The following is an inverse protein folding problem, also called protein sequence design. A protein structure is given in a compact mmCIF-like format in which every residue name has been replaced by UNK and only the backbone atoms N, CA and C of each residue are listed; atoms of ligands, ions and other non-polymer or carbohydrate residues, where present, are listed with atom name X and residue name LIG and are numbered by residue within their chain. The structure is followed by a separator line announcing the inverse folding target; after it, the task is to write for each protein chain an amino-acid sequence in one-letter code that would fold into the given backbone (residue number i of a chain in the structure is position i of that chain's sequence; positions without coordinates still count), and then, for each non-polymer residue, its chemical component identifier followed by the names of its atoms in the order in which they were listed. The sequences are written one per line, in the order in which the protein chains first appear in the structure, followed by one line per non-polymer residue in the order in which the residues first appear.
data_IF_776815532758
#
_entry.id   IF_776815532758
#
_cell.length_a   1.000
_cell.length_b   1.000
_cell.length_c   1.000
_cell.angle_alpha   90.00
_cell.angle_beta   90.00
_cell.angle_gamma   90.00
#
_symmetry.space_group_name_H-M   'P 1'
#
loop_
_entity.id
_entity.type
_entity.pdbx_description
1 polymer ?
#
# COMPACT_ATOMS: atom_id res chain seq x y z
N UNK A 1 -28.12 66.42 14.99
CA UNK A 1 -28.03 65.39 16.16
C UNK A 1 -27.21 64.26 15.64
N UNK A 2 -27.59 63.61 14.38
CA UNK A 2 -27.00 62.25 13.41
C UNK A 2 -25.59 62.36 13.44
N UNK A 3 -24.81 63.13 12.44
CA UNK A 3 -24.04 63.07 12.32
C UNK A 3 -22.45 63.58 13.45
N UNK A 4 -23.38 63.48 14.69
CA UNK A 4 -22.02 63.62 15.78
C UNK A 4 -21.89 62.09 16.81
N UNK A 5 -23.07 61.39 16.86
CA UNK A 5 -22.65 59.94 17.00
C UNK A 5 -22.20 59.43 16.16
N UNK A 6 -21.82 59.39 14.80
CA UNK A 6 -21.34 58.37 14.11
C UNK A 6 -19.47 58.70 14.46
N UNK A 7 -19.56 59.69 14.52
CA UNK A 7 -18.04 59.87 14.89
C UNK A 7 -17.30 59.18 16.18
N UNK A 8 -18.20 59.62 17.09
CA UNK A 8 -17.96 58.68 18.35
C UNK A 8 -17.71 57.01 18.11
N UNK A 9 -18.74 56.65 17.56
CA UNK A 9 -18.68 55.59 17.33
C UNK A 9 -17.50 54.46 16.55
N UNK A 10 -17.05 55.31 15.76
CA UNK A 10 -15.95 55.13 14.58
C UNK A 10 -14.32 55.24 15.29
N UNK A 11 -14.28 56.19 16.49
CA UNK A 11 -12.88 56.56 17.16
C UNK A 11 -12.82 55.44 18.43
N UNK A 12 -14.65 55.33 18.86
CA UNK A 12 -14.73 53.90 20.05
C UNK A 12 -13.93 52.92 19.29
N UNK A 13 -14.35 52.21 18.21
CA UNK A 13 -13.59 51.12 17.40
C UNK A 13 -12.88 50.78 17.08
N UNK A 14 -11.86 52.18 16.37
CA UNK A 14 -10.51 52.54 16.73
C UNK A 14 -9.68 51.96 17.86
N UNK A 15 -10.12 52.82 18.59
CA UNK A 15 -9.64 52.42 20.35
C UNK A 15 -9.36 51.23 20.48
N UNK A 16 -10.45 50.61 20.57
CA UNK A 16 -10.41 49.07 20.76
C UNK A 16 -9.82 47.93 20.12
N UNK A 17 -10.14 48.26 18.81
CA UNK A 17 -8.85 47.66 17.93
C UNK A 17 -7.62 47.51 18.30
N UNK A 18 -6.90 48.88 18.65
CA UNK A 18 -5.60 48.86 18.67
C UNK A 18 -5.53 48.60 20.61
N UNK A 19 -6.19 48.81 21.34
CA UNK A 19 -5.94 48.03 23.00
C UNK A 19 -6.33 46.39 22.05
N UNK A 20 -7.13 45.71 21.60
CA UNK A 20 -7.08 44.40 20.98
C UNK A 20 -5.76 43.73 20.63
N UNK A 21 -4.76 44.64 19.93
CA UNK A 21 -4.00 44.51 19.25
C UNK A 21 -2.52 44.20 20.57
N UNK A 22 -2.79 45.73 21.04
CA UNK A 22 -2.08 45.41 22.37
C UNK A 22 -2.32 44.40 23.75
N UNK A 23 -3.19 44.41 23.54
CA UNK A 23 -3.47 42.42 24.65
C UNK A 23 -2.88 41.27 23.61
N UNK A 24 -2.92 41.70 22.72
CA UNK A 24 -2.74 40.48 21.99
C UNK A 24 -0.96 40.26 21.79
N UNK A 25 -0.02 41.63 21.47
CA UNK A 25 1.28 41.61 21.57
C UNK A 25 1.36 41.11 23.16
N UNK A 26 1.01 41.86 23.88
CA UNK A 26 1.36 41.35 25.83
C UNK A 26 1.18 40.22 25.62
N UNK A 27 -0.41 39.06 25.14
CA UNK A 27 0.12 37.61 25.28
C UNK A 27 1.27 37.23 24.36
N UNK A 28 1.66 37.54 23.20
CA UNK A 28 2.99 36.98 22.62
C UNK A 28 4.41 37.23 23.62
N UNK A 29 4.41 38.37 23.95
CA UNK A 29 5.50 38.98 24.74
C UNK A 29 5.90 37.75 26.10
N UNK A 30 4.45 37.83 26.89
CA UNK A 30 4.66 36.76 28.05
C UNK A 30 4.67 35.37 27.73
N UNK A 31 4.28 34.92 26.76
CA UNK A 31 4.84 33.48 26.10
C UNK A 31 6.34 33.05 25.63
N UNK A 32 6.89 34.65 24.63
CA UNK A 32 8.17 34.71 24.23
C UNK A 32 8.95 34.61 26.00
N UNK A 33 8.83 35.88 26.64
CA UNK A 33 9.29 35.74 27.80
C UNK A 33 9.23 34.66 28.79
N UNK A 34 7.97 33.61 28.39
CA UNK A 34 8.28 32.30 29.72
C UNK A 34 9.01 31.46 29.29
N UNK A 35 9.42 31.28 27.71
CA UNK A 35 9.80 30.28 26.78
C UNK A 35 11.61 30.46 26.74
N UNK A 36 11.87 31.49 27.67
CA UNK A 36 13.17 32.14 27.45
C UNK A 36 13.82 31.53 28.19
N UNK A 37 13.18 31.16 29.98
CA UNK A 37 14.30 30.45 30.44
C UNK A 37 13.85 29.09 30.27
N UNK A 38 12.98 28.49 29.58
CA UNK A 38 13.08 27.20 29.01
C UNK A 38 14.18 26.98 27.92
N UNK A 39 14.33 27.70 27.50
CA UNK A 39 15.84 28.28 25.92
C UNK A 39 16.97 28.12 26.96
N UNK A 40 17.19 29.08 28.15
CA UNK A 40 18.45 29.12 28.81
C UNK A 40 18.51 27.48 29.34
N UNK A 41 17.49 26.87 29.71
CA UNK A 41 17.86 25.58 30.69
C UNK A 41 18.24 24.33 29.88
N UNK A 42 17.78 24.68 28.64
CA UNK A 42 18.12 23.96 27.38
C UNK A 42 19.58 23.91 26.72
N UNK A 43 19.64 25.41 26.70
CA UNK A 43 20.85 25.58 26.26
C UNK A 43 22.47 25.32 27.33
N UNK A 44 21.24 25.41 28.58
CA UNK A 44 22.92 25.07 30.05
C UNK A 44 22.92 23.44 29.50
N UNK A 45 22.09 22.99 29.52
CA UNK A 45 22.06 21.26 29.48
C UNK A 45 22.91 20.94 28.09
N UNK A 46 22.86 21.67 27.37
CA UNK A 46 23.87 21.75 26.08
C UNK A 46 25.14 22.28 26.53
N UNK A 47 25.14 23.28 27.43
CA UNK A 47 26.44 23.59 28.30
C UNK A 47 27.16 23.38 29.51
N UNK A 48 26.32 21.91 30.26
CA UNK A 48 26.95 21.23 31.25
C UNK A 48 27.70 20.28 30.75
N UNK A 49 28.65 20.83 31.11
CA UNK A 49 30.11 19.69 31.17
C UNK A 49 30.06 18.51 32.40
N UNK A 50 29.03 17.86 32.39
CA UNK A 50 29.40 16.39 33.17
C UNK A 50 29.85 15.50 32.01
N UNK A 51 30.99 15.84 31.82
CA UNK A 51 31.89 13.89 31.23
C UNK A 51 31.77 13.24 30.13
N UNK A 52 31.25 14.62 28.84
CA UNK A 52 32.19 14.51 27.49
C UNK A 52 32.83 15.11 27.01
N UNK A 53 33.92 14.80 26.78
CA UNK A 53 34.86 15.13 25.77
C UNK A 53 34.47 15.87 24.72
N UNK A 54 34.39 16.74 24.74
CA UNK A 54 34.12 17.33 23.10
C UNK A 54 32.88 18.54 22.62
N UNK A 55 33.01 19.61 22.68
CA UNK A 55 32.16 20.94 22.63
C UNK A 55 32.65 20.39 20.91
N UNK A 56 31.67 20.27 20.65
CA UNK A 56 31.15 19.32 19.00
C UNK A 56 30.65 20.88 18.87
N UNK A 57 31.25 21.89 18.10
CA UNK A 57 31.06 23.07 17.24
C UNK A 57 30.67 22.15 15.78
N UNK A 58 29.66 21.94 15.60
CA UNK A 58 29.44 21.81 14.12
C UNK A 58 28.96 23.06 13.54
N UNK A 59 30.46 23.40 13.47
CA UNK A 59 30.04 24.77 12.47
C UNK A 59 30.29 23.89 10.82
N UNK A 60 30.51 22.68 10.56
CA UNK A 60 30.76 22.13 9.15
C UNK A 60 31.97 23.05 8.30
N UNK A 61 32.71 23.64 8.61
CA UNK A 61 34.17 24.20 8.80
C UNK A 61 35.25 22.38 7.47
N UNK A 62 35.12 21.98 8.39
CA UNK A 62 36.02 20.81 7.63
C UNK A 62 35.42 19.52 7.33
N UNK A 63 33.92 20.15 6.92
CA UNK A 63 33.41 18.80 6.27
C UNK A 63 32.83 18.82 4.84
N UNK A 64 33.37 18.28 3.74
CA UNK A 64 33.20 18.15 2.44
C UNK A 64 31.98 17.16 2.31
N UNK A 65 31.43 18.22 1.50
CA UNK A 65 29.84 17.68 1.23
C UNK A 65 29.47 17.57 0.25
N UNK A 66 29.34 16.34 -0.58
CA UNK A 66 28.95 16.39 -2.64
C UNK A 66 27.60 15.68 -2.36
N UNK A 67 27.31 16.33 -3.29
CA UNK A 67 25.88 16.56 -4.18
C UNK A 67 26.06 15.31 -4.98
N UNK A 68 25.23 13.86 -4.85
CA UNK A 68 25.60 13.28 -6.22
C UNK A 68 24.71 13.82 -7.10
N UNK A 69 25.42 13.90 -8.48
CA UNK A 69 24.70 13.97 -9.95
C UNK A 69 23.15 14.21 -10.20
N UNK A 70 22.50 13.02 -9.85
CA UNK A 70 21.07 12.23 -10.17
C UNK A 70 20.81 13.68 -9.27
N UNK A 71 20.69 13.96 -7.85
CA UNK A 71 20.16 14.34 -7.07
C UNK A 71 20.08 15.99 -6.81
N UNK A 72 21.78 16.65 -7.39
CA UNK A 72 21.60 17.77 -8.01
C UNK A 72 20.47 18.05 -9.49
N UNK A 73 20.47 17.36 -10.18
CA UNK A 73 19.64 17.27 -11.57
C UNK A 73 17.79 17.42 -11.39
N UNK A 74 17.77 16.35 -10.38
CA UNK A 74 16.17 16.16 -9.59
C UNK A 74 15.91 17.60 -8.85
N UNK A 75 16.79 18.50 -8.12
CA UNK A 75 16.10 19.42 -7.33
C UNK A 75 16.62 20.49 -8.59
N UNK A 76 17.17 20.21 -9.18
CA UNK A 76 17.62 21.67 -10.13
C UNK A 76 16.22 21.83 -11.30
N UNK A 77 16.00 20.36 -12.12
CA UNK A 77 14.63 20.06 -12.57
C UNK A 77 13.01 20.62 -12.17
N UNK A 78 13.55 20.54 -10.40
CA UNK A 78 12.03 19.99 -9.83
C UNK A 78 11.40 21.19 -10.18
N UNK A 79 10.13 20.53 -10.54
CA UNK A 79 8.87 21.46 -10.24
C UNK A 79 8.52 22.08 -8.51
N UNK A 80 9.01 21.76 -7.44
CA UNK A 80 8.88 22.17 -6.41
C UNK A 80 10.17 23.32 -5.21
N UNK A 81 10.78 23.61 -6.40
CA UNK A 81 12.10 24.71 -5.19
C UNK A 81 12.59 23.92 -3.76
N UNK A 82 12.74 23.31 -3.42
CA UNK A 82 12.85 22.10 -2.77
C UNK A 82 13.96 22.73 -2.03
N UNK A 83 15.19 23.39 -2.62
CA UNK A 83 16.21 23.79 -2.52
C UNK A 83 16.56 25.37 -2.38
N UNK A 84 16.28 25.97 -1.84
CA UNK A 84 16.26 27.82 -1.81
C UNK A 84 17.62 28.44 -2.11
N UNK A 85 18.69 27.66 -1.54
CA UNK A 85 20.26 28.31 -1.09
C UNK A 85 21.03 27.07 -1.72
N UNK A 86 22.53 27.63 -1.19
CA UNK A 86 23.71 26.96 -1.65
C UNK A 86 24.09 26.11 -0.56
N UNK A 87 24.30 24.77 -0.36
CA UNK A 87 25.23 23.58 0.22
C UNK A 87 26.03 24.54 1.12
N UNK A 88 26.82 25.34 0.41
CA UNK A 88 28.03 26.06 1.17
C UNK A 88 27.41 27.71 1.62
N UNK A 89 27.23 28.11 2.18
CA UNK A 89 27.32 30.06 2.83
C UNK A 89 28.48 29.82 3.54
N UNK A 90 29.02 31.23 3.37
CA UNK A 90 30.15 31.67 4.04
C UNK A 90 31.18 30.93 4.27
N UNK A 91 31.80 29.65 3.67
CA UNK A 91 32.65 28.60 3.55
C UNK A 91 32.40 27.50 4.21
N UNK A 92 30.93 27.69 4.95
CA UNK A 92 30.45 26.72 5.99
C UNK A 92 29.08 25.95 5.51
N UNK A 93 28.94 24.80 5.71
CA UNK A 93 27.94 23.75 5.53
C UNK A 93 26.96 24.44 5.93
N UNK A 94 25.78 25.03 5.16
CA UNK A 94 24.62 25.33 5.33
C UNK A 94 23.63 24.32 5.55
N UNK A 95 23.56 23.49 6.95
CA UNK A 95 22.71 22.54 7.31
C UNK A 95 20.99 22.76 7.17
N UNK A 96 20.59 23.89 6.94
CA UNK A 96 19.07 23.83 6.70
C UNK A 96 18.95 23.38 4.96
N UNK A 97 20.37 23.51 4.07
CA UNK A 97 19.84 23.29 3.03
C UNK A 97 20.25 21.97 2.89
N UNK A 98 20.99 21.33 3.44
CA UNK A 98 21.53 20.15 3.41
C UNK A 98 20.45 19.04 4.23
N UNK A 99 19.38 19.64 5.31
CA UNK A 99 18.26 18.87 5.54
C UNK A 99 17.20 18.83 4.32
N UNK A 100 17.76 19.96 3.78
CA UNK A 100 15.95 20.05 2.92
C UNK A 100 16.18 18.78 1.60
N UNK A 101 17.74 18.53 1.14
CA UNK A 101 18.59 18.03 0.10
C UNK A 101 18.56 16.62 0.25
N UNK A 102 18.68 16.08 1.75
CA UNK A 102 18.21 14.70 2.63
C UNK A 102 16.95 13.92 2.44
N UNK A 103 16.31 15.22 2.61
CA UNK A 103 14.29 14.78 2.78
C UNK A 103 13.98 14.84 1.09
N UNK A 104 14.58 15.54 -0.22
CA UNK A 104 14.53 15.48 -1.32
C UNK A 104 15.06 14.31 -1.69
N UNK A 105 16.25 13.47 -0.87
CA UNK A 105 17.05 12.18 -1.62
C UNK A 105 15.77 11.31 -0.83
N UNK A 106 14.90 11.42 0.08
CA UNK A 106 14.41 10.07 0.94
C UNK A 106 12.81 10.25 0.02
N UNK A 107 12.84 11.35 -0.19
CA UNK A 107 11.06 11.42 -1.05
C UNK A 107 11.49 10.58 -2.64
N UNK A 108 13.12 10.88 -3.19
CA UNK A 108 12.89 10.05 -4.27
C UNK A 108 13.18 8.53 -3.91
N UNK A 109 14.11 8.14 -2.85
CA UNK A 109 14.54 6.81 -3.09
C UNK A 109 12.52 6.24 -2.95
N UNK A 110 11.81 6.67 -1.57
CA UNK A 110 10.23 6.32 -1.64
C UNK A 110 9.69 6.16 -2.79
N UNK A 111 9.44 7.67 -3.59
CA UNK A 111 8.49 7.14 -4.86
C UNK A 111 9.10 6.06 -5.87
N UNK A 112 10.66 6.01 -6.38
CA UNK A 112 11.20 5.18 -6.70
C UNK A 112 10.84 3.40 -6.43
N UNK A 113 11.14 3.57 -5.15
CA UNK A 113 10.93 2.09 -4.82
C UNK A 113 9.06 1.94 -4.91
N UNK A 114 8.54 2.41 -4.55
CA UNK A 114 6.75 2.46 -4.64
C UNK A 114 6.48 2.39 -6.18
N UNK A 115 7.26 2.71 -7.06
CA UNK A 115 7.02 2.51 -8.41
C UNK A 115 7.69 0.77 -8.96
N UNK A 116 8.62 0.78 -8.55
CA UNK A 116 9.25 -0.64 -8.52
C UNK A 116 8.62 -2.00 -8.29
N UNK A 117 7.74 -1.60 -6.92
CA UNK A 117 6.85 -2.56 -6.02
C UNK A 117 5.62 -2.99 -6.86
N UNK A 118 4.91 -1.80 -7.22
CA UNK A 118 3.47 -1.24 -8.12
C UNK A 118 4.00 -2.42 -9.69
N UNK A 119 5.21 -2.19 -10.06
CA UNK A 119 5.37 -2.99 -11.77
C UNK A 119 5.55 -4.39 -11.28
N UNK A 120 6.24 -4.90 -9.90
CA UNK A 120 6.37 -6.07 -9.46
C UNK A 120 4.92 -6.80 -8.80
N UNK A 121 3.97 -6.26 -8.74
CA UNK A 121 2.92 -6.83 -8.01
C UNK A 121 1.93 -6.72 -9.74
N UNK A 122 2.57 -5.96 -10.71
CA UNK A 122 1.59 -6.30 -11.69
C UNK A 122 2.09 -7.33 -12.85
N UNK A 123 3.03 -7.62 -12.54
CA UNK A 123 3.77 -8.41 -13.05
C UNK A 123 3.31 -9.79 -12.81
N UNK A 124 3.25 -10.08 -11.28
CA UNK A 124 2.78 -10.91 -10.72
C UNK A 124 1.06 -11.41 -10.20
N UNK A 125 0.55 -10.18 -10.51
CA UNK A 125 -1.16 -10.64 -10.75
C UNK A 125 -1.61 -11.00 -12.41
N UNK A 126 -0.57 -10.30 -13.37
CA UNK A 126 -0.83 -11.25 -14.75
C UNK A 126 0.11 -12.40 -14.99
N UNK A 127 0.64 -13.37 -14.46
CA UNK A 127 1.42 -14.22 -13.83
C UNK A 127 -0.05 -15.21 -13.19
N UNK A 128 -0.49 -14.73 -12.21
CA UNK A 128 -1.20 -15.10 -11.97
C UNK A 128 -2.49 -15.29 -12.75
N UNK A 129 -2.93 -14.73 -12.84
CA UNK A 129 -4.39 -14.36 -14.00
C UNK A 129 -4.14 -15.38 -15.33
N UNK A 130 -2.98 -15.60 -15.87
CA UNK A 130 -2.58 -16.40 -16.55
C UNK A 130 -2.78 -18.18 -16.23
N UNK A 131 -2.14 -18.62 -15.10
CA UNK A 131 -1.89 -19.48 -14.16
C UNK A 131 -3.63 -19.99 -14.01
N UNK A 132 -4.38 -19.60 -13.71
CA UNK A 132 -5.63 -19.51 -13.39
C UNK A 132 -6.36 -20.15 -14.27
N UNK A 133 -6.28 -19.41 -15.51
CA UNK A 133 -6.84 -19.51 -16.99
C UNK A 133 -6.37 -20.94 -17.86
N UNK A 134 -4.73 -21.29 -17.13
CA UNK A 134 -4.98 -22.50 -17.82
C UNK A 134 -4.81 -23.26 -17.16
N UNK A 135 -4.97 -23.10 -15.73
CA UNK A 135 -5.12 -24.62 -14.70
C UNK A 135 -7.17 -24.81 -14.78
N UNK A 136 -7.80 -24.07 -15.45
CA UNK A 136 -9.18 -23.57 -15.77
C UNK A 136 -9.33 -25.19 -16.79
N UNK A 137 -8.73 -24.31 -18.03
CA UNK A 137 -8.70 -25.33 -19.29
C UNK A 137 -8.19 -26.48 -18.97
N UNK A 138 -6.90 -26.53 -18.13
CA UNK A 138 -6.70 -28.52 -17.87
C UNK A 138 -7.78 -29.02 -16.56
N UNK A 139 -8.58 -28.57 -15.75
CA UNK A 139 -9.80 -28.81 -15.42
C UNK A 139 -10.70 -29.38 -16.58
N UNK A 140 -10.98 -28.70 -17.56
CA UNK A 140 -12.66 -28.71 -18.19
C UNK A 140 -11.80 -30.21 -19.06
N UNK A 141 -10.32 -30.05 -19.73
CA UNK A 141 -9.87 -30.92 -20.69
C UNK A 141 -9.96 -32.60 -19.40
N UNK A 142 -9.58 -32.05 -18.38
CA UNK A 142 -9.59 -33.60 -17.41
C UNK A 142 -11.10 -34.25 -17.67
N UNK A 143 -11.76 -33.17 -17.21
CA UNK A 143 -13.49 -33.64 -16.77
C UNK A 143 -13.75 -34.46 -18.38
N UNK A 144 -13.51 -33.60 -19.66
CA UNK A 144 -14.06 -34.11 -21.21
C UNK A 144 -13.20 -35.81 -21.14
N UNK A 145 -12.13 -36.01 -21.14
CA UNK A 145 -11.53 -36.90 -20.75
C UNK A 145 -12.09 -37.86 -20.25
N UNK A 146 -12.58 -37.85 -18.75
CA UNK A 146 -12.95 -38.33 -18.10
C UNK A 146 -14.47 -38.68 -18.50
N UNK A 147 -15.51 -38.39 -19.32
CA UNK A 147 -16.42 -38.35 -19.45
C UNK A 147 -16.38 -39.17 -20.92
N UNK A 148 -15.57 -39.11 -21.88
CA UNK A 148 -15.41 -39.90 -22.57
C UNK A 148 -14.05 -41.67 -22.72
N UNK A 149 -13.88 -41.66 -21.42
CA UNK A 149 -13.55 -42.83 -21.12
C UNK A 149 -14.88 -43.41 -20.37
N UNK A 150 -15.78 -42.52 -19.50
CA UNK A 150 -16.67 -43.60 -18.78
C UNK A 150 -17.97 -43.99 -20.49
N UNK A 151 -18.33 -43.03 -21.06
CA UNK A 151 -19.00 -43.29 -22.15
C UNK A 151 -18.38 -44.46 -23.06
N UNK A 152 -17.14 -44.50 -23.56
CA UNK A 152 -16.40 -45.35 -24.27
C UNK A 152 -16.46 -47.12 -23.48
N UNK A 153 -16.09 -46.90 -22.09
CA UNK A 153 -16.01 -48.14 -21.54
C UNK A 153 -18.19 -48.67 -21.20
N UNK A 154 -19.03 -47.54 -21.19
CA UNK A 154 -20.31 -48.04 -21.19
C UNK A 154 -21.11 -48.76 -22.37
N UNK A 155 -20.12 -47.95 -23.32
CA UNK A 155 -20.46 -48.65 -24.81
C UNK A 155 -19.70 -50.04 -25.43
N UNK A 156 -18.54 -50.45 -24.45
CA UNK A 156 -17.87 -51.26 -24.59
C UNK A 156 -18.53 -52.84 -23.83
N UNK A 157 -18.90 -52.46 -22.90
CA UNK A 157 -19.93 -53.23 -22.09
C UNK A 157 -21.18 -53.60 -22.65
N UNK A 158 -21.63 -53.22 -22.83
CA UNK A 158 -23.13 -53.00 -23.80
C UNK A 158 -23.51 -53.77 -25.07
N UNK A 159 -22.16 -53.86 -25.90
CA UNK A 159 -21.83 -54.52 -27.04
C UNK A 159 -21.27 -55.91 -26.59
N UNK A 160 -20.39 -56.15 -25.45
CA UNK A 160 -19.81 -57.69 -24.59
C UNK A 160 -21.52 -58.05 -24.21
N UNK A 161 -22.31 -57.42 -23.53
CA UNK A 161 -23.42 -57.59 -23.23
C UNK A 161 -24.53 -58.51 -24.03
N UNK A 162 -24.94 -57.76 -24.97
CA UNK A 162 -25.63 -57.68 -26.33
C UNK A 162 -24.98 -58.82 -26.61
N UNK A 163 -23.92 -59.27 -27.21
CA UNK A 163 -23.13 -60.22 -28.08
C UNK A 163 -23.00 -61.61 -27.20
N UNK A 164 -23.05 -61.77 -25.55
CA UNK A 164 -23.52 -62.80 -24.81
C UNK A 164 -24.91 -62.89 -24.44
N UNK A 165 -26.03 -61.69 -24.32
CA UNK A 165 -27.13 -62.20 -24.47
C UNK A 165 -27.24 -62.89 -25.77
N UNK A 166 -26.90 -62.91 -27.07
CA UNK A 166 -27.18 -63.52 -28.49
C UNK A 166 -26.53 -65.33 -28.73
N UNK A 167 -25.42 -64.96 -28.20
CA UNK A 167 -24.84 -66.17 -27.26
C UNK A 167 -25.96 -66.69 -26.54
N UNK A 168 -26.48 -66.61 -25.83
CA UNK A 168 -26.87 -67.31 -24.50
C UNK A 168 -28.12 -67.56 -25.18
N UNK A 169 -28.67 -66.93 -25.88
CA UNK A 169 -29.84 -67.27 -26.17
C UNK A 169 -30.04 -68.10 -27.61
N UNK A 170 -28.75 -68.11 -28.66
CA UNK A 170 -28.60 -69.32 -29.43
C UNK A 170 -28.11 -70.68 -29.08
N UNK A 171 -27.86 -71.20 -27.73
CA UNK A 171 -27.48 -72.31 -26.70
C UNK A 171 -28.66 -73.06 -26.16
N UNK A 172 -29.52 -71.72 -25.34
CA UNK A 172 -30.24 -72.02 -24.64
C UNK A 172 -32.19 -71.79 -24.96
N UNK A 173 -31.63 -71.29 -26.33
CA UNK A 173 -33.36 -70.51 -26.48
C UNK A 173 -34.30 -69.78 -25.43
N UNK A 174 -33.25 -69.30 -24.37
CA UNK A 174 -33.89 -67.89 -23.50
C UNK A 174 -32.99 -67.01 -23.20
N UNK A 175 -32.98 -65.61 -22.72
CA UNK A 175 -32.32 -64.73 -22.46
C UNK A 175 -31.87 -64.99 -20.98
N UNK A 176 -31.16 -64.91 -20.19
CA UNK A 176 -31.02 -65.42 -18.86
C UNK A 176 -31.27 -64.00 -18.03
N UNK A 177 -30.69 -63.10 -18.35
CA UNK A 177 -31.26 -61.66 -17.63
C UNK A 177 -32.56 -61.05 -17.84
N UNK A 178 -33.32 -61.71 -18.22
CA UNK A 178 -34.53 -61.21 -18.48
C UNK A 178 -35.46 -61.65 -17.67
N UNK A 179 -35.30 -63.03 -17.29
CA UNK A 179 -35.79 -63.76 -15.97
C UNK A 179 -35.24 -63.67 -14.42
N UNK A 180 -34.74 -62.41 -14.55
CA UNK A 180 -34.32 -62.09 -12.95
C UNK A 180 -34.72 -61.15 -12.46
N UNK A 181 -35.48 -60.20 -13.78
CA UNK A 181 -36.56 -59.32 -12.98
C UNK A 181 -37.91 -59.58 -12.90
N UNK A 182 -38.24 -60.94 -13.34
CA UNK A 182 -39.66 -60.85 -13.11
C UNK A 182 -40.05 -61.82 -11.93
N UNK A 183 -38.85 -62.13 -11.11
CA UNK A 183 -39.11 -62.95 -10.28
C UNK A 183 -38.89 -62.08 -8.79
N UNK A 184 -39.11 -60.58 -9.17
CA UNK A 184 -39.12 -59.65 -7.60
C UNK A 184 -40.24 -59.10 -7.80
N UNK A 185 -41.48 -59.62 -8.21
CA UNK A 185 -43.03 -59.26 -7.83
C UNK A 185 -43.51 -59.80 -6.82
N UNK A 186 -42.97 -60.49 -5.93
CA UNK A 186 -43.60 -60.58 -4.55
C UNK A 186 -42.98 -61.10 -3.51
N UNK A 187 -42.53 -60.02 -2.81
CA UNK A 187 -42.81 -60.15 -1.17
C UNK A 187 -42.43 -58.74 -0.65
N UNK A 188 -43.39 -58.16 -0.32
CA UNK A 188 -43.58 -56.95 0.93
C UNK A 188 -43.22 -57.95 1.94
N UNK A 189 -41.99 -57.79 2.55
CA UNK A 189 -41.70 -58.09 3.80
C UNK A 189 -41.19 -56.87 4.81
N UNK A 190 -42.22 -56.45 5.38
CA UNK A 190 -42.12 -55.01 6.37
C UNK A 190 -41.19 -55.35 7.72
N UNK A 191 -40.31 -54.25 7.86
CA UNK A 191 -39.89 -54.56 8.97
C UNK A 191 -39.39 -53.15 10.00
N UNK A 192 -39.83 -53.50 10.82
CA UNK A 192 -40.38 -52.34 12.00
C UNK A 192 -38.48 -51.51 12.41
#
# INVERSE_FOLDING_TARGET
AHRMKQNDQNENDKSARIQKVRSMWAVVMEMLTSLKKEKEIVDSVLLVPEGCVGQCVLDGTNVVFSVPWLLASRVESGIHQVCTGNVYEAEKLNFLTVIQLLNEALRTLRDEHCQSELKQLQVIKARSTLCSEVLRGLQAKRLEIQKQHCVSMSESISRKQEDWEVKWKSFLGLCPFNSILDQNSVSSVQFI
#
